data_IF_899975525888
#
_entry.id   IF_899975525888
#
_cell.length_a   1.000
_cell.length_b   1.000
_cell.length_c   1.000
_cell.angle_alpha   90.00
_cell.angle_beta   90.00
_cell.angle_gamma   90.00
#
_symmetry.space_group_name_H-M   'P 1'
#
loop_
_entity.id
_entity.type
_entity.pdbx_description
1 polymer ?
#
# COMPACT_ATOMS: atom_id res chain seq x y z
N UNK A 1 13.09 -17.91 4.13
CA UNK A 1 13.33 -16.60 4.51
C UNK A 1 14.12 -16.70 5.53
N UNK A 2 15.32 -16.36 5.88
CA UNK A 2 15.48 -16.51 7.25
C UNK A 2 16.10 -15.11 6.80
N UNK A 3 15.46 -13.54 7.09
CA UNK A 3 16.29 -12.46 7.54
C UNK A 3 17.59 -12.20 8.60
N UNK A 4 18.81 -11.60 7.71
CA UNK A 4 19.84 -11.61 8.61
C UNK A 4 19.36 -10.72 9.73
N UNK A 5 20.49 -11.05 10.79
CA UNK A 5 20.17 -9.87 12.12
C UNK A 5 19.98 -8.49 11.95
N UNK A 6 18.75 -8.06 11.46
CA UNK A 6 18.98 -6.82 11.95
C UNK A 6 17.62 -6.29 10.57
N UNK A 7 17.32 -7.53 9.82
CA UNK A 7 16.28 -6.72 8.88
C UNK A 7 14.66 -7.39 8.91
N UNK A 8 14.25 -6.10 8.78
CA UNK A 8 12.41 -6.07 9.19
C UNK A 8 11.80 -6.61 7.86
N UNK A 9 10.92 -7.37 7.47
CA UNK A 9 9.65 -7.52 6.48
C UNK A 9 8.87 -6.55 6.21
N UNK A 10 8.98 -5.81 5.66
CA UNK A 10 8.43 -4.58 5.26
C UNK A 10 7.25 -4.30 4.15
N UNK A 11 7.25 -5.67 3.26
CA UNK A 11 6.09 -5.76 2.59
C UNK A 11 6.56 -7.32 1.50
N UNK A 12 5.24 -8.14 1.50
CA UNK A 12 5.35 -9.08 0.29
C UNK A 12 4.16 -8.99 -0.46
N UNK A 13 4.11 -9.65 -1.31
CA UNK A 13 3.51 -9.76 -2.05
C UNK A 13 3.60 -10.28 -3.66
N UNK A 14 2.91 -11.94 -4.16
CA UNK A 14 2.85 -12.44 -4.96
C UNK A 14 2.42 -11.32 -6.57
N UNK A 15 3.02 -11.50 -7.77
CA UNK A 15 3.29 -10.69 -8.56
C UNK A 15 3.25 -11.66 -9.75
N UNK A 16 2.52 -10.99 -11.19
CA UNK A 16 2.16 -11.60 -12.36
C UNK A 16 3.67 -11.31 -13.29
N UNK A 17 4.24 -12.05 -13.40
CA UNK A 17 5.60 -11.91 -14.40
C UNK A 17 5.49 -12.43 -16.26
N UNK A 18 4.06 -12.29 -16.71
CA UNK A 18 4.13 -12.71 -18.22
C UNK A 18 4.40 -11.49 -18.88
N UNK A 19 4.34 -10.20 -18.21
CA UNK A 19 4.24 -9.46 -18.72
C UNK A 19 5.72 -8.32 -18.04
N UNK A 20 6.16 -7.31 -18.43
CA UNK A 20 6.98 -6.19 -18.08
C UNK A 20 6.14 -5.36 -17.56
N UNK A 21 5.96 -5.03 -16.44
CA UNK A 21 5.06 -3.81 -15.43
C UNK A 21 5.23 -3.54 -14.55
N UNK A 22 4.91 -2.41 -14.06
CA UNK A 22 4.91 -1.54 -12.45
C UNK A 22 4.66 -2.70 -11.59
N UNK A 23 5.12 -2.81 -10.39
CA UNK A 23 4.42 -3.36 -9.28
C UNK A 23 4.50 -2.37 -8.02
N UNK A 24 3.51 -2.33 -7.36
CA UNK A 24 3.40 -0.60 -6.14
C UNK A 24 3.31 -2.14 -4.96
N UNK A 25 3.92 -2.02 -4.26
CA UNK A 25 4.16 -2.69 -2.95
C UNK A 25 3.43 -1.68 -1.60
N UNK A 26 2.50 -1.65 -0.74
CA UNK A 26 2.18 -0.95 0.48
C UNK A 26 3.52 -1.06 1.44
N UNK A 27 4.14 0.12 2.08
CA UNK A 27 5.01 0.46 3.07
C UNK A 27 4.49 1.42 4.11
N UNK A 28 3.06 1.78 3.85
CA UNK A 28 3.11 2.92 4.71
C UNK A 28 3.40 2.78 6.18
N UNK A 29 2.90 1.85 6.83
CA UNK A 29 3.49 1.58 8.16
C UNK A 29 4.47 1.71 8.71
N UNK A 30 5.86 0.93 7.60
CA UNK A 30 6.97 0.78 7.96
C UNK A 30 7.47 1.95 7.67
N UNK A 31 7.21 2.75 6.54
CA UNK A 31 7.56 4.58 7.02
C UNK A 31 6.92 5.40 7.54
N UNK A 32 5.78 5.30 8.30
CA UNK A 32 5.14 5.85 9.74
C UNK A 32 6.35 5.91 10.63
N UNK A 33 6.32 4.55 10.91
CA UNK A 33 7.24 4.25 11.78
C UNK A 33 8.56 4.48 11.84
N UNK A 34 9.10 4.94 10.29
CA UNK A 34 10.52 5.48 10.60
C UNK A 34 10.62 6.74 10.87
N UNK A 35 9.14 7.72 10.13
CA UNK A 35 9.42 9.19 10.18
C UNK A 35 9.10 8.96 12.51
N UNK A 36 8.00 8.57 12.54
CA UNK A 36 8.10 8.90 14.12
C UNK A 36 9.19 8.64 14.91
N UNK A 37 9.95 7.78 14.59
CA UNK A 37 11.32 7.89 14.99
C UNK A 37 12.07 8.69 15.15
N UNK A 38 12.27 9.98 14.06
CA UNK A 38 12.85 11.38 13.80
C UNK A 38 13.84 10.68 12.46
N UNK A 39 13.39 9.41 12.03
CA UNK A 39 14.43 8.75 10.91
C UNK A 39 14.27 9.11 9.52
N UNK A 40 14.93 9.48 9.04
CA UNK A 40 14.72 9.90 7.36
C UNK A 40 15.16 9.19 6.28
N UNK A 41 16.61 8.14 6.37
CA UNK A 41 16.95 6.96 5.53
C UNK A 41 16.25 5.88 5.89
N UNK A 42 16.15 4.68 4.73
CA UNK A 42 15.73 3.44 5.02
C UNK A 42 16.53 2.58 3.73
N UNK A 43 17.25 1.76 4.43
CA UNK A 43 17.35 0.78 3.33
C UNK A 43 16.85 -0.31 3.15
N UNK A 44 16.30 -0.50 1.61
CA UNK A 44 15.32 -1.75 1.74
C UNK A 44 16.32 -2.77 0.68
N UNK A 45 15.66 -3.73 0.80
CA UNK A 45 16.49 -5.28 0.46
C UNK A 45 15.44 -5.52 -0.33
N UNK A 46 15.45 -6.27 -1.65
CA UNK A 46 14.63 -6.67 -2.42
C UNK A 46 14.67 -7.89 -3.12
N UNK A 47 14.07 -9.03 -2.51
CA UNK A 47 14.07 -10.75 -2.88
C UNK A 47 13.02 -11.36 -4.05
N UNK A 48 13.29 -11.78 -4.29
CA UNK A 48 12.49 -12.26 -5.80
C UNK A 48 13.30 -13.87 -5.89
N UNK A 49 12.52 -14.96 -5.40
CA UNK A 49 13.65 -16.08 -5.65
C UNK A 49 12.72 -16.69 -7.09
N UNK A 50 11.65 -16.95 -7.56
CA UNK A 50 11.27 -17.59 -8.30
C UNK A 50 11.49 -16.45 -9.93
N UNK A 51 12.14 -14.89 -9.36
CA UNK A 51 12.31 -13.97 -11.19
C UNK A 51 12.96 -14.84 -11.56
N UNK A 52 14.13 -15.18 -11.94
CA UNK A 52 15.12 -15.92 -12.48
C UNK A 52 14.56 -17.03 -13.35
N UNK A 53 13.54 -17.77 -12.69
CA UNK A 53 13.21 -19.22 -13.05
C UNK A 53 11.83 -18.78 -14.01
N UNK A 54 10.75 -17.64 -13.66
CA UNK A 54 10.26 -17.06 -14.98
C UNK A 54 10.37 -15.93 -15.68
N UNK A 55 11.97 -16.07 -16.06
CA UNK A 55 12.47 -15.48 -16.91
C UNK A 55 12.08 -13.36 -16.57
N UNK A 56 11.79 -13.15 -15.30
CA UNK A 56 11.66 -12.07 -14.59
C UNK A 56 12.66 -11.29 -14.31
N UNK A 57 13.04 -10.07 -14.25
CA UNK A 57 14.50 -9.33 -13.89
C UNK A 57 13.42 -8.14 -13.22
N UNK A 58 14.29 -7.88 -12.24
CA UNK A 58 14.04 -6.29 -11.20
C UNK A 58 14.40 -5.67 -12.03
N UNK A 59 14.47 -4.79 -12.13
CA UNK A 59 15.24 -3.12 -12.38
C UNK A 59 15.42 -2.40 -11.10
N UNK A 60 16.74 -3.08 -10.73
CA UNK A 60 17.91 -1.95 -9.97
C UNK A 60 18.63 -1.35 -10.54
N UNK A 61 18.84 -0.07 -9.72
CA UNK A 61 19.50 0.93 -10.46
C UNK A 61 21.11 0.39 -11.31
N UNK A 62 21.24 0.14 -12.09
CA UNK A 62 22.64 -0.11 -13.14
C UNK A 62 24.03 0.34 -11.69
N UNK A 63 25.10 -1.10 -11.85
CA UNK A 63 26.26 -0.66 -11.51
C UNK A 63 26.86 0.55 -11.55
N UNK A 64 27.24 1.32 -10.93
CA UNK A 64 28.16 2.58 -10.96
C UNK A 64 29.60 1.82 -11.76
N UNK A 65 29.81 2.50 -12.92
CA UNK A 65 30.65 1.87 -13.71
C UNK A 65 32.11 2.68 -12.87
N UNK A 66 32.82 1.53 -12.02
CA UNK A 66 34.04 1.81 -11.21
C UNK A 66 34.93 2.68 -12.81
N UNK A 67 35.12 4.05 -12.51
CA UNK A 67 36.00 4.80 -13.29
C UNK A 67 37.52 3.85 -13.21
N UNK A 68 38.03 2.53 -13.53
CA UNK A 68 39.15 2.53 -13.68
C UNK A 68 40.29 3.06 -14.44
N UNK A 69 40.65 3.73 -14.15
CA UNK A 69 41.65 4.87 -15.11
C UNK A 69 42.39 3.94 -15.11
N UNK A 70 42.86 3.08 -16.12
CA UNK A 70 44.02 2.18 -16.42
C UNK A 70 44.67 2.82 -17.80
N UNK A 71 45.68 2.92 -17.89
CA UNK A 71 46.77 3.44 -18.86
C UNK A 71 46.85 2.86 -19.68
N UNK A 72 46.56 2.34 -20.78
CA UNK A 72 46.83 2.15 -22.41
C UNK A 72 45.42 2.06 -23.18
N UNK A 73 45.18 3.19 -24.31
CA UNK A 73 44.22 3.44 -25.51
C UNK A 73 44.07 1.80 -26.24
N UNK A 74 43.42 1.19 -25.97
CA UNK A 74 42.84 0.39 -26.90
C UNK A 74 41.64 0.26 -26.80
N UNK A 75 40.55 0.68 -27.22
CA UNK A 75 39.03 0.54 -27.49
C UNK A 75 38.72 -0.74 -28.23
N UNK A 76 38.11 -1.60 -27.00
CA UNK A 76 37.58 -2.68 -27.52
C UNK A 76 36.01 -1.96 -27.54
N UNK A 77 35.30 -2.16 -29.15
CA UNK A 77 33.95 -2.08 -29.19
C UNK A 77 33.25 -3.23 -28.56
N UNK A 78 32.50 -2.94 -27.63
CA UNK A 78 31.76 -3.27 -26.91
C UNK A 78 30.46 -2.95 -27.36
N UNK A 79 29.71 -3.69 -28.20
CA UNK A 79 28.09 -3.37 -28.82
C UNK A 79 27.09 -2.99 -27.12
N UNK A 80 27.29 -1.73 -26.83
CA UNK A 80 26.14 -1.43 -25.68
C UNK A 80 25.39 -0.40 -26.44
N UNK A 81 24.07 -0.96 -26.53
CA UNK A 81 22.81 -0.43 -27.78
C UNK A 81 22.80 1.08 -26.24
N UNK A 82 22.84 2.11 -27.40
CA UNK A 82 22.07 3.88 -26.43
C UNK A 82 20.71 2.85 -25.89
N UNK A 83 19.69 2.17 -26.37
CA UNK A 83 18.29 2.14 -25.75
C UNK A 83 18.08 1.26 -24.54
N UNK A 84 19.25 0.73 -24.16
CA UNK A 84 19.33 -0.16 -23.00
C UNK A 84 19.02 0.87 -22.03
N UNK A 85 20.35 1.41 -21.64
CA UNK A 85 20.69 2.63 -20.43
C UNK A 85 19.60 4.02 -20.19
N UNK A 86 19.01 3.99 -21.67
CA UNK A 86 17.66 5.32 -21.17
C UNK A 86 16.39 5.05 -20.70
N UNK A 87 16.06 2.97 -21.11
CA UNK A 87 14.97 2.18 -20.75
C UNK A 87 15.15 2.08 -19.40
N UNK A 88 16.62 2.11 -18.63
CA UNK A 88 16.64 1.64 -17.07
C UNK A 88 16.43 3.13 -16.31
N UNK A 89 16.65 4.09 -16.80
CA UNK A 89 16.46 5.26 -16.25
C UNK A 89 14.98 5.63 -16.09
N UNK A 90 14.22 5.20 -17.10
CA UNK A 90 12.97 5.74 -16.75
C UNK A 90 11.86 4.52 -16.06
N UNK A 91 12.95 3.12 -15.53
CA UNK A 91 12.44 2.62 -14.64
C UNK A 91 13.10 2.20 -13.18
N UNK A 92 13.57 2.91 -12.81
CA UNK A 92 14.02 3.80 -11.67
C UNK A 92 13.38 3.60 -10.54
N UNK A 93 13.39 2.51 -9.23
CA UNK A 93 12.52 2.42 -8.30
C UNK A 93 12.20 3.71 -7.84
N UNK A 94 10.99 4.08 -7.33
CA UNK A 94 11.26 4.94 -6.29
C UNK A 94 10.23 4.78 -5.11
N UNK A 95 9.90 5.26 -4.31
CA UNK A 95 9.27 5.41 -3.01
C UNK A 95 8.26 7.07 -3.28
N UNK A 96 6.96 6.47 -3.06
CA UNK A 96 5.44 7.75 -3.42
C UNK A 96 5.28 7.71 -2.14
N UNK A 97 5.29 8.32 -1.35
CA UNK A 97 4.45 9.07 -0.08
C UNK A 97 3.40 10.25 -0.04
N UNK A 98 2.80 9.99 0.21
CA UNK A 98 1.65 11.26 0.75
C UNK A 98 1.21 11.41 2.53
N UNK A 99 1.60 12.52 2.49
CA UNK A 99 2.23 12.51 4.05
C UNK A 99 1.15 14.46 4.16
N UNK A 100 0.74 14.46 5.53
CA UNK A 100 0.05 15.43 6.10
C UNK A 100 0.81 15.51 7.50
N UNK A 101 0.79 16.79 6.80
CA UNK A 101 1.26 17.91 8.12
C UNK A 101 0.69 17.65 9.87
N UNK A 102 1.22 17.08 10.47
CA UNK A 102 0.52 17.31 11.89
C UNK A 102 -0.51 18.44 11.94
N UNK A 103 -0.66 19.54 11.85
CA UNK A 103 -1.74 20.57 12.13
C UNK A 103 -3.08 20.45 11.61
N UNK A 104 -2.72 19.84 10.71
CA UNK A 104 -3.63 19.28 10.02
C UNK A 104 -4.89 18.04 10.53
N UNK A 105 -4.60 17.33 11.67
CA UNK A 105 -4.79 16.56 12.16
C UNK A 105 -5.98 17.35 13.19
N UNK A 106 -6.30 18.37 13.54
CA UNK A 106 -7.30 19.17 14.11
C UNK A 106 -8.61 18.67 13.45
N UNK A 107 -8.46 18.67 12.18
CA UNK A 107 -9.79 18.79 11.26
C UNK A 107 -10.11 17.27 10.53
N UNK A 108 -9.80 16.22 11.10
CA UNK A 108 -9.96 15.34 11.05
C UNK A 108 -10.88 14.82 12.39
N UNK A 109 -12.03 15.31 12.39
CA UNK A 109 -13.20 14.99 13.13
C UNK A 109 -13.45 13.14 12.31
N UNK A 110 -13.03 12.38 12.64
CA UNK A 110 -12.89 11.05 12.78
C UNK A 110 -14.65 10.95 12.03
N UNK A 111 -14.69 10.94 10.86
CA UNK A 111 -16.32 10.75 10.55
C UNK A 111 -17.09 9.83 11.58
N UNK A 112 -17.06 9.95 12.43
CA UNK A 112 -18.40 9.30 13.32
C UNK A 112 -19.47 8.88 12.88
N UNK A 113 -20.19 7.92 12.89
CA UNK A 113 -21.48 7.91 12.15
C UNK A 113 -22.25 9.11 13.68
N UNK A 114 -23.08 9.39 12.73
CA UNK A 114 -23.88 10.57 13.90
C UNK A 114 -25.03 9.53 14.21
N UNK A 115 -25.59 9.20 15.35
CA UNK A 115 -26.67 8.53 15.92
C UNK A 115 -27.82 10.05 15.79
N UNK A 116 -29.06 9.98 14.93
CA UNK A 116 -30.14 10.69 15.39
C UNK A 116 -30.41 11.04 16.49
N UNK A 117 -30.49 11.85 16.87
CA UNK A 117 -30.77 12.29 18.34
C UNK A 117 -32.27 13.35 18.13
N UNK A 118 -32.82 13.17 17.34
CA UNK A 118 -33.93 14.63 16.97
C UNK A 118 -33.81 15.82 16.91
N UNK A 119 -32.66 16.09 16.99
CA UNK A 119 -32.20 17.65 17.11
C UNK A 119 -31.80 18.20 15.61
N UNK A 120 -31.15 17.23 15.01
CA UNK A 120 -30.45 17.98 13.59
C UNK A 120 -30.88 16.97 12.28
N UNK A 121 -31.18 17.81 11.18
CA UNK A 121 -31.93 17.06 10.22
C UNK A 121 -30.41 16.74 9.01
N UNK A 122 -29.39 16.53 9.56
CA UNK A 122 -28.58 16.50 9.01
C UNK A 122 -28.08 14.90 9.07
N UNK A 123 -27.70 14.18 7.78
CA UNK A 123 -27.39 12.96 7.68
C UNK A 123 -26.63 11.81 8.94
N UNK A 124 -27.84 11.15 9.21
CA UNK A 124 -27.40 10.04 10.77
C UNK A 124 -27.84 8.83 10.75
N UNK A 125 -27.33 7.88 11.18
CA UNK A 125 -28.02 6.45 11.78
C UNK A 125 -29.29 6.51 12.70
N UNK A 126 -30.03 5.94 12.09
CA UNK A 126 -31.17 6.35 13.46
C UNK A 126 -31.53 4.41 13.47
N UNK A 127 -31.72 4.35 15.28
CA UNK A 127 -31.73 3.38 15.78
C UNK A 127 -33.48 2.63 15.21
N UNK A 128 -33.24 1.04 14.93
CA UNK A 128 -34.33 0.91 14.18
C UNK A 128 -34.47 -0.81 14.74
N UNK A 129 -35.23 -1.58 15.31
CA UNK A 129 -35.29 -2.50 15.99
C UNK A 129 -36.58 -3.40 15.44
N UNK A 130 -36.07 -4.23 14.84
CA UNK A 130 -37.39 -5.53 14.30
C UNK A 130 -37.45 -6.61 14.80
N UNK A 131 -38.64 -6.56 15.42
CA UNK A 131 -38.72 -8.04 16.27
C UNK A 131 -39.76 -8.83 15.15
N UNK A 132 -39.45 -10.00 15.16
CA UNK A 132 -39.75 -10.97 14.31
C UNK A 132 -41.10 -11.44 14.89
N UNK A 133 -41.55 -11.45 16.17
CA UNK A 133 -42.74 -11.70 16.00
C UNK A 133 -44.12 -10.40 16.06
N UNK A 134 -43.21 -8.75 15.89
CA UNK A 134 -44.36 -8.22 16.15
C UNK A 134 -44.28 -8.12 14.19
N UNK A 135 -43.59 -8.73 13.20
CA UNK A 135 -43.99 -8.74 11.65
C UNK A 135 -44.44 -10.30 11.46
N UNK A 136 -44.66 -10.97 12.63
CA UNK A 136 -45.29 -12.13 12.38
C UNK A 136 -44.63 -13.11 11.54
N UNK A 137 -43.09 -13.12 11.53
CA UNK A 137 -41.96 -14.19 11.28
C UNK A 137 -41.48 -14.94 12.43
N UNK A 138 -41.82 -14.95 13.60
CA UNK A 138 -41.48 -15.77 14.63
C UNK A 138 -41.48 -17.36 14.02
N UNK A 139 -42.56 -17.33 13.39
CA UNK A 139 -42.67 -19.38 12.84
C UNK A 139 -42.07 -19.82 12.11
N UNK A 140 -41.03 -19.08 11.33
CA UNK A 140 -40.03 -19.42 10.55
C UNK A 140 -38.47 -19.11 10.80
N UNK A 141 -38.22 -17.87 11.58
CA UNK A 141 -37.19 -17.51 12.11
C UNK A 141 -36.75 -17.90 13.44
N UNK A 142 -36.13 -19.19 13.46
CA UNK A 142 -35.98 -19.87 15.05
C UNK A 142 -35.39 -18.67 16.15
N UNK A 143 -34.18 -18.33 15.85
CA UNK A 143 -33.87 -16.88 16.68
C UNK A 143 -32.84 -16.41 15.98
N UNK A 144 -32.16 -15.09 15.90
CA UNK A 144 -32.88 -14.31 17.16
C UNK A 144 -34.14 -13.96 17.26
N UNK A 145 -34.94 -13.50 18.10
CA UNK A 145 -36.12 -12.66 18.20
C UNK A 145 -36.30 -11.87 17.88
N UNK A 146 -34.99 -11.19 16.96
CA UNK A 146 -35.41 -9.79 15.97
C UNK A 146 -34.26 -9.53 15.43
N UNK A 147 -33.69 -8.11 14.75
CA UNK A 147 -32.76 -7.46 14.65
C UNK A 147 -32.89 -6.03 14.49
N UNK A 148 -31.59 -5.45 14.66
CA UNK A 148 -31.55 -4.24 14.41
C UNK A 148 -31.39 -3.65 12.88
N UNK A 149 -32.38 -3.63 12.12
CA UNK A 149 -32.49 -2.75 11.20
C UNK A 149 -32.67 -1.25 11.18
N UNK A 150 -30.91 -1.00 11.48
CA UNK A 150 -30.95 0.77 11.55
C UNK A 150 -30.46 0.97 10.16
N UNK A 151 -30.98 2.40 9.86
CA UNK A 151 -31.20 3.14 8.57
C UNK A 151 -30.57 4.19 9.03
N UNK A 152 -30.45 5.00 7.62
CA UNK A 152 -29.59 6.56 7.37
C UNK A 152 -30.97 7.46 7.49
N UNK A 153 -31.42 8.39 7.49
CA UNK A 153 -31.84 10.03 7.42
C UNK A 153 -31.50 11.27 7.65
N UNK A 154 -31.74 12.12 6.95
CA UNK A 154 -31.66 13.24 7.03
C UNK A 154 -30.57 13.43 5.78
N UNK A 155 -30.17 15.11 5.62
CA UNK A 155 -29.88 15.86 4.17
C UNK A 155 -28.19 15.58 4.13
N UNK A 156 -27.29 15.93 3.42
CA UNK A 156 -25.56 15.41 3.38
C UNK A 156 -25.04 16.94 2.59
#
# INVERSE_FOLDING_TARGET
LKGEKGEILISEKAVDTRKSTWHIFPVSSSVQRLLDQGKNSMDVRIACDQCQETGASLVLLGKRKKKEEDVEGKEKDGSESPGEEEKEQSHRPFLMMLARHSEDRQHRRRRRGLECDGKVNICCKKHFFVSFKDIGWNDWIIAPPGYHANYCEGDC
#
